data_IF_993013413897
#
_entry.id   IF_993013413897
#
_cell.length_a   1.000
_cell.length_b   1.000
_cell.length_c   1.000
_cell.angle_alpha   90.00
_cell.angle_beta   90.00
_cell.angle_gamma   90.00
#
_symmetry.space_group_name_H-M   'P 1'
#
loop_
_entity.id
_entity.type
_entity.pdbx_description
1 polymer ?
#
# COMPACT_ATOMS: atom_id res chain seq x y z
N UNK A 1 -5.22 -6.23 2.92
CA UNK A 1 -4.18 -5.23 2.01
C UNK A 1 -4.53 -5.63 0.48
N UNK A 2 -4.44 -7.03 -0.06
CA UNK A 2 -5.15 -6.97 -2.06
C UNK A 2 -6.48 -6.71 -1.95
N UNK A 3 -7.42 -6.44 -1.32
CA UNK A 3 -8.81 -5.63 -1.66
C UNK A 3 -8.75 -3.89 -1.84
N UNK A 4 -7.74 -3.68 -0.70
CA UNK A 4 -7.55 -1.88 -0.67
C UNK A 4 -6.76 -1.91 -2.25
N UNK A 5 -5.33 -2.77 -2.50
CA UNK A 5 -5.18 -2.28 -3.75
C UNK A 5 -5.64 -2.30 -5.17
N UNK A 6 -6.91 -3.66 -4.96
CA UNK A 6 -7.62 -3.71 -5.72
C UNK A 6 -8.76 -2.55 -6.08
N UNK A 7 -9.03 -1.61 -4.78
CA UNK A 7 -9.69 -0.69 -4.82
C UNK A 7 -9.08 0.83 -5.72
N UNK A 8 -7.57 0.92 -5.17
CA UNK A 8 -6.52 1.52 -5.53
C UNK A 8 -6.62 1.70 -7.18
N UNK A 9 -6.13 0.77 -7.72
CA UNK A 9 -6.25 0.52 -9.11
C UNK A 9 -7.51 0.52 -9.79
N UNK A 10 -8.76 0.18 -9.32
CA UNK A 10 -9.99 0.25 -10.33
C UNK A 10 -11.00 1.54 -9.79
N UNK A 11 -10.53 2.24 -8.68
CA UNK A 11 -11.83 3.33 -8.19
C UNK A 11 -10.40 4.50 -8.58
N UNK A 12 -9.16 4.30 -8.33
CA UNK A 12 -8.57 5.90 -7.96
C UNK A 12 -7.57 5.43 -9.08
N UNK A 13 -7.01 4.22 -9.58
CA UNK A 13 -6.13 4.36 -10.90
C UNK A 13 -4.56 4.87 -10.34
N UNK A 14 -4.51 4.57 -9.11
CA UNK A 14 -3.85 4.21 -8.36
C UNK A 14 -2.79 2.84 -8.29
N UNK A 15 -2.03 2.56 -9.15
CA UNK A 15 -1.31 1.17 -9.31
C UNK A 15 -1.99 0.69 -10.55
N UNK A 16 -1.57 0.19 -11.22
CA UNK A 16 -1.90 -1.03 -12.58
C UNK A 16 -2.87 -1.97 -12.12
N UNK A 17 -3.64 -2.09 -12.93
CA UNK A 17 -4.90 -3.31 -12.75
C UNK A 17 -3.96 -4.50 -13.33
N UNK A 18 -2.88 -4.48 -14.26
CA UNK A 18 -2.19 -5.83 -14.90
C UNK A 18 -0.87 -5.99 -13.94
N UNK A 19 -0.56 -4.68 -13.07
CA UNK A 19 0.87 -5.03 -11.81
C UNK A 19 -0.27 -5.53 -10.83
N UNK A 20 -1.28 -5.37 -10.27
CA UNK A 20 -2.20 -5.48 -8.82
C UNK A 20 -1.47 -6.91 -8.44
N UNK A 21 -1.51 -7.62 -9.12
CA UNK A 21 -0.81 -9.01 -8.66
C UNK A 21 0.53 -8.72 -7.91
N UNK A 22 2.16 -8.56 -8.97
CA UNK A 22 3.06 -7.90 -8.54
C UNK A 22 3.01 -6.91 -6.87
N UNK A 23 1.91 -5.94 -6.63
CA UNK A 23 1.86 -4.86 -5.75
C UNK A 23 0.99 -5.57 -4.59
N UNK A 24 0.43 -7.22 -5.06
CA UNK A 24 -0.50 -7.75 -3.92
C UNK A 24 0.71 -8.71 -3.64
N UNK A 25 1.74 -9.13 -4.50
CA UNK A 25 2.85 -10.00 -3.74
C UNK A 25 3.66 -9.07 -2.74
N UNK A 26 4.27 -7.91 -3.26
CA UNK A 26 4.80 -7.12 -1.95
C UNK A 26 4.31 -6.65 -1.03
N UNK A 27 3.54 -6.17 -1.01
CA UNK A 27 2.20 -5.50 0.16
C UNK A 27 1.38 -6.28 0.94
N UNK A 28 1.02 -7.46 0.10
CA UNK A 28 -0.08 -8.01 0.74
C UNK A 28 0.42 -9.29 1.41
N UNK A 29 1.46 -9.33 0.67
CA UNK A 29 2.28 -10.97 0.88
C UNK A 29 3.64 -11.13 1.95
N UNK A 30 4.51 -10.31 0.97
CA UNK A 30 5.78 -10.36 1.55
C UNK A 30 6.12 -9.11 2.69
N UNK A 31 5.50 -8.15 2.57
CA UNK A 31 5.22 -7.22 3.58
C UNK A 31 4.97 -8.08 5.11
N UNK A 32 3.82 -7.95 5.10
CA UNK A 32 3.05 -8.72 6.56
C UNK A 32 3.47 -9.98 6.96
N UNK A 33 4.32 -10.91 6.03
CA UNK A 33 4.73 -11.95 6.85
C UNK A 33 6.32 -12.13 7.00
N UNK A 34 6.74 -10.65 7.03
CA UNK A 34 7.96 -10.20 7.21
C UNK A 34 8.09 -9.88 8.42
N UNK A 35 6.89 -8.52 8.41
CA UNK A 35 6.37 -8.06 9.97
C UNK A 35 6.14 -9.47 10.80
N UNK A 36 5.19 -10.14 10.59
CA UNK A 36 5.03 -11.09 11.49
C UNK A 36 6.20 -12.02 12.22
N UNK A 37 7.02 -12.93 11.22
CA UNK A 37 8.32 -13.23 11.58
C UNK A 37 8.93 -12.30 12.64
N UNK A 38 9.46 -10.84 12.00
CA UNK A 38 10.33 -10.00 12.70
C UNK A 38 9.67 -9.91 14.22
N UNK A 39 8.38 -9.32 14.11
CA UNK A 39 7.89 -9.61 15.42
C UNK A 39 7.54 -10.18 16.31
N UNK A 40 7.20 -11.82 16.16
CA UNK A 40 7.47 -12.91 16.91
C UNK A 40 8.99 -13.39 17.15
N UNK A 41 10.07 -13.08 16.24
CA UNK A 41 11.13 -12.87 16.54
C UNK A 41 11.63 -12.27 17.83
N UNK A 42 11.44 -10.91 17.27
CA UNK A 42 11.85 -10.21 18.24
C UNK A 42 11.13 -10.01 19.86
N UNK A 43 10.04 -10.19 19.70
CA UNK A 43 9.30 -9.90 21.22
C UNK A 43 9.45 -11.44 21.65
N UNK A 44 9.92 -12.68 20.92
CA UNK A 44 10.26 -14.02 21.81
C UNK A 44 11.94 -13.55 22.63
N UNK A 45 12.68 -12.44 22.68
CA UNK A 45 13.59 -11.88 22.96
C UNK A 45 13.39 -10.92 23.93
N UNK A 46 12.20 -10.09 23.78
CA UNK A 46 12.27 -8.62 24.47
C UNK A 46 11.40 -8.86 25.72
N UNK A 47 11.36 -9.16 26.84
CA UNK A 47 10.24 -9.16 27.63
C UNK A 47 8.84 -7.94 27.82
N UNK A 48 7.82 -8.42 28.21
CA UNK A 48 7.10 -7.39 28.46
C UNK A 48 6.43 -6.39 27.59
N UNK A 49 5.47 -5.37 27.81
CA UNK A 49 5.31 -4.22 26.61
C UNK A 49 5.68 -3.33 25.92
N UNK A 50 7.07 -2.96 26.64
CA UNK A 50 7.79 -2.27 25.89
C UNK A 50 8.62 -3.58 25.27
N UNK A 51 9.49 -4.15 25.35
CA UNK A 51 9.66 -4.98 24.50
C UNK A 51 8.67 -5.58 23.21
N UNK A 52 7.88 -5.21 23.28
CA UNK A 52 6.88 -5.95 22.13
C UNK A 52 6.47 -4.77 21.52
N UNK A 53 6.30 -3.40 21.79
CA UNK A 53 6.70 -1.90 21.18
C UNK A 53 7.71 -1.55 20.17
N UNK A 54 8.73 -1.90 20.56
CA UNK A 54 10.16 -2.10 19.83
C UNK A 54 9.70 -3.34 18.97
N UNK A 55 9.53 -4.29 19.21
CA UNK A 55 9.08 -5.05 18.46
C UNK A 55 8.22 -4.92 17.12
N UNK A 56 7.07 -3.96 17.21
CA UNK A 56 6.25 -3.36 16.48
C UNK A 56 7.04 -2.42 15.62
N UNK A 57 7.91 -1.70 16.07
CA UNK A 57 8.88 -0.55 15.70
C UNK A 57 9.41 -0.87 14.35
N UNK A 58 10.57 -1.97 14.97
CA UNK A 58 11.70 -2.77 13.93
C UNK A 58 11.02 -3.72 12.94
N UNK A 59 10.07 -4.59 13.05
CA UNK A 59 8.95 -5.31 12.32
C UNK A 59 7.96 -4.45 10.91
N UNK A 60 7.57 -3.31 11.86
CA UNK A 60 7.04 -2.07 10.33
C UNK A 60 8.27 -1.27 10.02
N UNK A 61 9.33 -0.96 10.27
CA UNK A 61 10.49 -0.59 9.63
C UNK A 61 10.84 -1.23 8.36
N UNK A 62 10.97 -2.63 9.16
CA UNK A 62 11.83 -3.76 8.33
C UNK A 62 11.12 -4.32 6.74
N UNK A 63 9.87 -4.48 7.56
CA UNK A 63 9.40 -5.01 6.27
C UNK A 63 8.82 -4.57 5.44
N UNK A 64 8.13 -2.84 5.49
CA UNK A 64 8.05 -2.34 4.43
C UNK A 64 9.41 -2.17 3.75
N UNK A 65 10.56 -2.09 3.75
CA UNK A 65 11.96 -1.98 3.29
C UNK A 65 12.20 -3.10 2.70
N UNK A 66 11.77 -3.90 3.36
CA UNK A 66 11.99 -5.53 2.07
C UNK A 66 10.86 -5.43 1.03
N UNK A 67 9.18 -4.99 1.36
CA UNK A 67 8.52 -4.63 0.19
C UNK A 67 9.23 -3.71 -0.58
N UNK A 68 10.17 -2.73 -0.76
CA UNK A 68 10.29 -1.29 -1.17
C UNK A 68 11.76 -1.90 -2.37
N UNK A 69 12.53 -2.79 -1.72
CA UNK A 69 13.54 -3.70 -1.94
C UNK A 69 13.08 -4.28 -3.01
N UNK A 70 12.06 -5.30 -2.91
CA UNK A 70 11.41 -6.05 -4.09
C UNK A 70 10.53 -5.59 -5.27
N UNK A 71 10.22 -4.13 -4.94
CA UNK A 71 9.26 -3.58 -5.74
C UNK A 71 10.17 -3.02 -6.79
N UNK A 72 11.92 -2.05 -6.04
CA UNK A 72 12.79 -1.99 -6.61
C UNK A 72 13.27 -3.19 -7.41
N UNK A 73 13.85 -4.05 -7.30
CA UNK A 73 14.50 -5.48 -7.89
C UNK A 73 13.09 -5.60 -9.46
N UNK A 74 11.97 -5.51 -8.91
CA UNK A 74 11.01 -5.74 -10.34
C UNK A 74 11.00 -5.05 -11.53
N UNK A 75 11.18 -3.34 -10.69
CA UNK A 75 11.53 -2.01 -11.81
C UNK A 75 13.00 -2.78 -12.49
N UNK A 76 14.02 -2.82 -11.32
CA UNK A 76 15.26 -2.67 -12.08
C UNK A 76 16.02 -3.67 -13.16
N UNK A 77 14.65 -4.85 -13.17
CA UNK A 77 15.20 -6.12 -13.77
C UNK A 77 14.44 -5.99 -15.38
N UNK A 78 13.56 -4.83 -15.51
CA UNK A 78 12.43 -4.85 -16.50
C UNK A 78 13.62 -4.32 -18.14
N UNK A 79 14.36 -3.48 -17.89
CA UNK A 79 15.23 -3.05 -19.25
C UNK A 79 16.26 -4.12 -19.30
N UNK A 80 16.69 -5.34 -18.53
CA UNK A 80 17.48 -6.38 -18.86
C UNK A 80 16.48 -7.66 -19.68
N UNK A 81 15.36 -7.83 -19.34
CA UNK A 81 14.29 -8.80 -19.45
C UNK A 81 13.65 -8.55 -20.47
N UNK A 82 13.40 -7.22 -20.98
CA UNK A 82 12.32 -6.80 -21.79
C UNK A 82 12.51 -5.79 -22.76
N UNK A 83 13.50 -6.12 -23.74
CA UNK A 83 14.20 -5.22 -25.08
C UNK A 83 13.34 -5.21 -26.20
N UNK A 84 13.37 -4.14 -26.91
CA UNK A 84 13.17 -5.00 -28.84
C UNK A 84 14.24 -4.70 -29.25
N UNK A 85 14.34 -5.21 -30.40
CA UNK A 85 15.32 -5.44 -31.61
C UNK A 85 16.43 -4.30 -31.51
N UNK A 86 16.29 -3.49 -30.78
CA UNK A 86 17.47 -2.08 -30.73
C UNK A 86 18.00 -1.84 -29.50
N UNK A 87 17.86 -2.98 -28.53
CA UNK A 87 18.04 -3.07 -27.44
C UNK A 87 17.86 -1.93 -26.65
N UNK A 88 16.48 -1.43 -26.93
CA UNK A 88 15.84 -0.01 -26.00
C UNK A 88 14.53 -0.89 -25.25
N UNK A 89 14.33 -0.48 -24.22
CA UNK A 89 13.49 -1.19 -22.92
C UNK A 89 11.95 -0.77 -23.65
N UNK A 90 11.34 -2.35 -23.18
CA UNK A 90 9.99 -2.32 -23.64
C UNK A 90 8.96 -1.48 -22.26
N UNK A 91 9.03 -1.61 -21.74
CA UNK A 91 8.69 -1.52 -19.98
C UNK A 91 9.37 -0.21 -19.30
N UNK A 92 9.72 -0.75 -17.96
CA UNK A 92 10.69 0.00 -17.08
C UNK A 92 11.98 0.07 -17.48
N UNK A 93 12.19 1.49 -17.90
CA UNK A 93 13.22 1.78 -18.94
C UNK A 93 14.61 2.06 -17.63
N UNK A 94 14.59 2.59 -16.47
CA UNK A 94 15.49 2.03 -15.19
C UNK A 94 15.86 0.73 -15.33
N UNK A 95 17.31 0.62 -14.59
CA UNK A 95 18.22 -0.67 -14.37
C UNK A 95 17.81 -0.54 -12.90
N UNK A 96 19.14 -1.48 -12.45
CA UNK A 96 19.18 -1.67 -10.53
C UNK A 96 19.73 -0.59 -10.05
N UNK A 97 20.94 0.28 -11.21
CA UNK A 97 21.25 1.46 -10.44
C UNK A 97 20.47 2.61 -9.96
N UNK A 98 19.85 2.59 -10.45
CA UNK A 98 18.71 3.41 -10.93
C UNK A 98 17.46 3.34 -9.81
N UNK A 99 16.78 2.27 -10.37
CA UNK A 99 15.58 1.79 -9.29
C UNK A 99 15.79 1.15 -7.71
N UNK A 100 17.12 1.03 -7.59
CA UNK A 100 17.07 0.63 -6.37
C UNK A 100 17.79 1.77 -5.35
N UNK A 101 18.09 2.85 -5.48
CA UNK A 101 18.79 4.12 -4.65
C UNK A 101 17.05 4.82 -5.28
N UNK A 102 16.84 5.17 -6.06
CA UNK A 102 14.85 5.48 -5.84
C UNK A 102 14.13 5.03 -5.31
N UNK A 103 13.88 4.11 -5.14
CA UNK A 103 12.89 3.33 -4.42
C UNK A 103 13.61 3.24 -2.64
N UNK A 104 14.62 3.07 -2.24
CA UNK A 104 15.51 2.66 -1.39
C UNK A 104 15.57 3.84 -0.33
N UNK A 105 15.74 4.78 -1.11
CA UNK A 105 16.40 5.92 -0.37
C UNK A 105 15.35 6.86 0.68
N UNK A 106 13.95 6.90 0.12
CA UNK A 106 13.30 7.38 0.55
C UNK A 106 12.15 6.66 1.49
N UNK A 107 12.77 5.55 1.50
CA UNK A 107 12.17 4.50 2.43
C UNK A 107 12.30 4.04 3.92
N UNK A 108 13.83 4.11 3.41
CA UNK A 108 15.53 3.94 4.36
C UNK A 108 14.90 5.35 5.10
N UNK A 109 15.20 6.32 4.86
CA UNK A 109 15.32 7.70 5.79
C UNK A 109 13.63 8.07 5.90
N UNK A 110 12.87 7.93 5.49
CA UNK A 110 11.38 8.90 5.85
C UNK A 110 10.00 7.67 6.23
N UNK A 111 9.60 7.03 4.95
CA UNK A 111 8.91 6.26 4.98
C UNK A 111 8.56 5.05 5.82
N UNK A 112 10.30 4.17 6.24
CA UNK A 112 10.50 2.87 6.73
C UNK A 112 10.08 3.53 8.37
N UNK A 113 10.74 4.83 8.77
CA UNK A 113 10.79 5.21 10.23
C UNK A 113 9.05 5.78 10.09
N UNK A 114 8.72 6.40 9.27
CA UNK A 114 7.36 7.08 9.78
C UNK A 114 6.43 5.45 9.80
N UNK A 115 6.49 4.95 9.11
CA UNK A 115 5.72 3.26 9.12
C UNK A 115 5.94 2.32 10.52
N UNK A 116 7.22 2.44 11.06
CA UNK A 116 7.43 2.00 12.65
C UNK A 116 7.21 2.28 13.25
N UNK A 117 7.00 3.60 13.13
CA UNK A 117 6.52 4.47 14.58
C UNK A 117 5.39 4.31 14.64
N UNK A 118 3.89 4.64 13.30
CA UNK A 118 2.90 4.56 13.30
C UNK A 118 2.72 2.80 13.21
N UNK A 119 3.22 2.19 13.30
CA UNK A 119 2.77 0.32 13.87
C UNK A 119 3.24 0.61 15.20
N UNK A 120 4.03 0.60 15.79
CA UNK A 120 4.25 1.08 17.20
C UNK A 120 3.61 1.45 18.49
N UNK A 121 3.38 2.75 17.98
CA UNK A 121 1.47 3.50 18.13
C UNK A 121 0.74 2.89 18.59
N UNK A 122 0.14 2.29 17.16
CA UNK A 122 -0.91 1.57 16.73
C UNK A 122 -1.12 0.26 17.89
N UNK A 123 -0.01 -0.19 17.85
CA UNK A 123 0.48 -1.67 18.77
C UNK A 123 0.08 -0.93 20.21
N UNK A 124 0.84 0.31 20.70
CA UNK A 124 0.60 0.29 21.85
C UNK A 124 -0.64 0.81 22.65
N UNK A 125 -1.01 1.60 21.23
CA UNK A 125 -2.82 2.15 21.59
C UNK A 125 -3.53 0.46 21.74
N UNK A 126 -3.68 -0.11 20.77
CA UNK A 126 -4.74 -1.53 20.55
C UNK A 126 -4.13 -2.73 21.91
N UNK A 127 -2.93 -2.51 22.29
CA UNK A 127 -2.79 -3.10 23.69
C UNK A 127 -3.04 -2.55 25.00
N UNK A 128 -3.17 -1.35 25.12
CA UNK A 128 -3.80 -0.62 26.51
C UNK A 128 -5.83 -0.39 26.32
N UNK A 129 -6.03 -0.09 25.37
CA UNK A 129 -7.39 -0.35 24.94
C UNK A 129 -8.03 -0.89 24.92
N UNK A 130 -7.96 -2.21 24.18
CA UNK A 130 -8.40 -3.45 23.59
C UNK A 130 -7.31 -4.65 23.68
N UNK A 131 -6.97 -4.88 24.91
CA UNK A 131 -5.78 -6.08 24.80
C UNK A 131 -6.66 -7.27 24.53
N UNK A 132 -7.78 -7.82 25.00
CA UNK A 132 -8.43 -8.77 24.87
C UNK A 132 -8.20 -8.93 22.79
N UNK A 133 -8.81 -8.16 22.43
CA UNK A 133 -8.47 -8.27 20.31
C UNK A 133 -7.17 -8.82 20.47
N UNK A 134 -5.88 -8.48 21.30
CA UNK A 134 -4.47 -9.51 20.37
C UNK A 134 -4.66 -10.35 21.19
N UNK A 135 -5.46 -10.98 21.80
CA UNK A 135 -5.13 -12.24 22.63
C UNK A 135 -6.72 -13.34 22.25
N UNK A 136 -7.48 -12.97 22.70
CA UNK A 136 -8.63 -13.25 22.27
C UNK A 136 -10.06 -13.36 20.68
N UNK A 137 -8.92 -12.58 20.13
CA UNK A 137 -9.72 -12.33 18.46
C UNK A 137 -11.23 -11.68 18.98
N UNK A 138 -11.79 -11.31 20.11
CA UNK A 138 -13.18 -10.63 20.34
C UNK A 138 -12.98 -9.54 19.57
N UNK A 139 -13.47 -9.16 18.61
CA UNK A 139 -14.05 -7.61 18.50
C UNK A 139 -15.19 -7.36 19.29
N UNK A 140 -14.38 -6.85 20.78
CA UNK A 140 -15.62 -5.71 21.03
C UNK A 140 -15.38 -4.69 20.61
N UNK A 141 -16.65 -3.48 20.37
CA UNK A 141 -16.80 -2.53 19.65
C UNK A 141 -15.11 -1.34 19.73
N UNK A 142 -14.28 -0.89 19.42
CA UNK A 142 -13.04 0.00 19.42
C UNK A 142 -14.12 0.94 19.76
N UNK A 143 -14.13 1.85 21.32
CA UNK A 143 -15.13 2.74 20.93
C UNK A 143 -14.99 4.15 20.24
N UNK A 144 -13.32 4.08 19.57
CA UNK A 144 -13.02 4.99 18.88
C UNK A 144 -12.64 4.95 17.52
N UNK A 145 -12.95 3.66 17.35
CA UNK A 145 -12.85 3.12 15.71
C UNK A 145 -13.03 4.43 14.35
N UNK A 146 -14.08 5.14 14.53
CA UNK A 146 -14.60 6.02 13.34
C UNK A 146 -14.04 7.26 14.02
N UNK A 147 -13.70 7.26 15.38
CA UNK A 147 -12.93 8.51 15.39
C UNK A 147 -10.90 8.62 14.75
N UNK A 148 -10.59 7.34 14.97
CA UNK A 148 -9.26 7.24 14.75
C UNK A 148 -9.22 7.14 12.94
N UNK A 149 -10.35 6.79 12.15
CA UNK A 149 -10.74 6.64 10.67
C UNK A 149 -10.85 8.16 10.32
N UNK A 150 -11.19 9.19 11.40
CA UNK A 150 -11.54 10.15 10.97
C UNK A 150 -10.55 11.23 10.83
N UNK A 151 -9.36 11.24 11.87
CA UNK A 151 -8.30 11.74 12.35
C UNK A 151 -7.56 10.97 11.04
N UNK A 152 -7.40 9.97 10.12
CA UNK A 152 -6.55 9.24 9.09
C UNK A 152 -7.08 10.10 7.77
N UNK A 153 -8.57 10.38 7.47
CA UNK A 153 -8.64 11.18 6.89
C UNK A 153 -8.35 12.19 6.77
N UNK A 154 -8.52 13.33 7.81
CA UNK A 154 -8.31 14.57 8.18
C UNK A 154 -6.44 15.04 7.76
N UNK A 155 -5.78 13.42 7.98
CA UNK A 155 -4.43 13.68 7.73
C UNK A 155 -3.90 13.28 6.21
N UNK A 156 -4.91 12.87 5.46
CA UNK A 156 -4.67 12.56 4.29
C UNK A 156 -4.47 13.78 3.50
N UNK A 157 -4.94 14.75 3.31
CA UNK A 157 -4.24 15.96 2.48
C UNK A 157 -2.95 15.88 2.80
N UNK A 158 -1.87 15.66 3.39
CA UNK A 158 -0.42 15.75 3.59
C UNK A 158 0.38 15.05 2.60
N UNK A 159 -0.18 13.90 1.60
CA UNK A 159 -0.13 13.33 0.64
C UNK A 159 0.41 14.39 -0.18
N UNK A 160 -0.34 15.57 -0.45
CA UNK A 160 -0.52 16.51 -1.24
C UNK A 160 0.53 17.16 -1.11
N UNK A 161 1.30 17.17 0.13
CA UNK A 161 2.82 17.86 0.44
C UNK A 161 4.34 17.07 -0.68
N UNK A 162 3.57 16.15 -1.22
CA UNK A 162 4.76 15.77 -1.99
C UNK A 162 4.66 16.33 -3.02
N UNK A 163 5.60 17.29 -3.66
CA UNK A 163 5.77 17.59 -5.04
C UNK A 163 6.18 16.07 -6.48
N UNK A 164 5.57 16.82 -7.15
CA UNK A 164 5.99 15.40 -8.24
C UNK A 164 5.18 14.19 -8.32
N UNK A 165 5.25 13.22 -9.18
CA UNK A 165 4.43 11.97 -9.10
C UNK A 165 6.00 10.81 -8.67
N UNK A 166 5.14 9.96 -7.99
CA UNK A 166 5.56 8.96 -7.37
C UNK A 166 6.91 8.29 -8.13
N UNK A 167 8.04 7.42 -8.01
CA UNK A 167 8.99 7.27 -8.42
C UNK A 167 8.22 5.44 -8.70
N UNK A 168 8.01 5.01 -10.38
CA UNK A 168 7.73 3.93 -10.48
C UNK A 168 5.94 4.59 -11.14
N UNK A 169 5.21 5.18 -11.06
CA UNK A 169 3.80 5.83 -11.09
C UNK A 169 4.03 6.84 -12.37
N UNK A 170 4.67 6.38 -13.34
CA UNK A 170 5.20 7.85 -14.51
C UNK A 170 4.02 7.23 -15.43
N UNK A 171 3.22 8.44 -15.88
CA UNK A 171 2.40 8.48 -17.06
C UNK A 171 3.37 8.36 -18.36
N UNK A 172 2.60 7.84 -19.42
CA UNK A 172 3.75 7.75 -20.66
C UNK A 172 4.17 8.96 -21.20
N UNK A 173 3.70 10.24 -20.69
CA UNK A 173 3.73 11.52 -21.27
C UNK A 173 4.92 12.09 -20.49
N UNK A 174 5.18 11.56 -19.35
CA UNK A 174 6.37 12.18 -18.01
C UNK A 174 7.53 11.42 -18.53
N UNK A 175 7.59 9.91 -18.96
CA UNK A 175 8.20 9.51 -19.44
C UNK A 175 8.68 9.54 -20.53
N UNK A 176 8.18 10.04 -21.53
CA UNK A 176 8.57 11.23 -23.11
C UNK A 176 9.14 12.19 -22.71
N UNK A 177 8.93 12.61 -22.05
CA UNK A 177 9.36 14.39 -21.55
C UNK A 177 10.98 13.78 -20.84
N UNK A 178 11.03 13.11 -19.99
CA UNK A 178 12.13 12.70 -19.10
C UNK A 178 13.31 12.26 -19.40
N UNK A 179 12.93 11.07 -20.52
CA UNK A 179 14.01 10.49 -21.37
C UNK A 179 13.93 10.22 -22.60
N UNK A 180 12.97 11.17 -23.26
CA UNK A 180 13.13 11.27 -24.58
C UNK A 180 12.35 10.69 -25.76
N UNK A 181 11.74 9.29 -24.90
CA UNK A 181 11.23 8.25 -25.57
C UNK A 181 10.37 7.51 -25.10
N UNK A 182 8.90 6.92 -25.61
CA UNK A 182 8.51 6.71 -24.75
C UNK A 182 8.26 4.54 -24.87
N UNK A 183 8.76 4.12 -24.35
CA UNK A 183 8.64 2.59 -24.27
C UNK A 183 7.74 1.85 -25.04
N UNK A 184 8.36 1.24 -26.10
CA UNK A 184 7.13 0.30 -27.15
C UNK A 184 5.94 -0.48 -26.43
N UNK A 185 6.16 -1.24 -25.49
CA UNK A 185 5.14 -1.98 -24.57
C UNK A 185 4.14 -1.13 -23.67
N UNK A 186 4.61 -0.06 -23.68
CA UNK A 186 3.55 1.01 -22.82
C UNK A 186 2.65 1.72 -23.43
N UNK A 187 3.01 1.66 -24.91
CA UNK A 187 1.74 2.28 -26.59
C UNK A 187 0.50 1.52 -26.26
N UNK A 188 0.67 0.22 -26.01
CA UNK A 188 -0.63 -1.05 -26.32
C UNK A 188 -0.45 -1.56 -25.28
N UNK A 189 -1.47 -1.34 -23.96
CA UNK A 189 -1.79 -0.89 -22.80
C UNK A 189 -3.17 -1.39 -22.20
N UNK A 190 -3.18 -2.51 -21.24
CA UNK A 190 -4.75 -2.22 -20.66
C UNK A 190 -4.92 -0.22 -20.58
N UNK A 191 -6.31 0.26 -21.64
CA UNK A 191 -6.40 1.46 -21.15
C UNK A 191 -7.78 1.20 -19.69
N UNK A 192 -7.62 1.43 -18.79
CA UNK A 192 -8.76 1.75 -17.55
C UNK A 192 -8.91 3.29 -17.50
N UNK A 193 -10.35 3.76 -17.53
CA UNK A 193 -10.23 4.91 -17.15
C UNK A 193 -10.99 4.91 -15.90
N UNK A 194 -10.16 4.67 -14.69
CA UNK A 194 -10.68 5.06 -13.26
C UNK A 194 -11.46 5.88 -12.60
N UNK A 195 -12.70 5.82 -12.23
CA UNK A 195 -13.65 6.81 -11.82
C UNK A 195 -12.84 7.90 -10.92
N UNK A 196 -12.23 8.02 -10.17
CA UNK A 196 -11.66 8.57 -9.46
C UNK A 196 -10.04 8.72 -9.62
N UNK A 197 -9.57 8.94 -10.57
CA UNK A 197 -8.20 8.45 -11.15
C UNK A 197 -7.84 10.02 -10.69
N UNK A 198 -6.72 9.43 -9.82
CA UNK A 198 -5.65 10.37 -9.13
C UNK A 198 -6.04 11.43 -7.78
N UNK A 199 -7.25 10.59 -7.19
CA UNK A 199 -7.82 10.75 -5.77
C UNK A 199 -8.48 12.14 -5.92
N UNK A 200 -8.72 12.85 -7.53
CA UNK A 200 -9.11 13.77 -7.85
C UNK A 200 -10.83 13.59 -8.32
N UNK A 201 -11.91 15.13 -7.93
CA UNK A 201 -13.02 15.18 -8.06
C UNK A 201 -13.24 15.98 -8.53
N UNK A 202 -13.52 16.00 -10.45
CA UNK A 202 -13.79 17.13 -11.12
C UNK A 202 -14.08 18.30 -10.55
N UNK A 203 -14.11 19.71 -10.74
CA UNK A 203 -14.12 20.66 -10.17
C UNK A 203 -14.27 20.78 -8.66
N UNK A 204 -13.78 20.03 -7.67
CA UNK A 204 -13.82 20.30 -6.47
C UNK A 204 -11.91 20.36 -6.12
N UNK A 205 -11.90 21.93 -5.23
CA UNK A 205 -10.80 21.82 -4.60
C UNK A 205 -9.71 20.79 -4.37
N UNK A 206 -8.58 20.72 -4.67
CA UNK A 206 -7.44 19.27 -4.44
C UNK A 206 -7.88 18.73 -2.68
N UNK A 207 -7.38 19.45 -1.90
CA UNK A 207 -7.78 19.15 -0.66
C UNK A 207 -8.55 18.46 -0.24
N UNK A 208 -10.32 19.28 -0.90
CA UNK A 208 -11.05 18.47 -0.32
C UNK A 208 -11.84 17.40 -1.46
N UNK A 209 -11.07 17.00 -2.38
CA UNK A 209 -11.30 16.30 -3.38
C UNK A 209 -10.50 14.85 -2.91
N UNK A 210 -9.33 15.31 -2.33
CA UNK A 210 -8.36 14.17 -1.74
C UNK A 210 -9.35 13.38 -0.52
N UNK A 211 -9.41 14.05 0.63
CA UNK A 211 -10.48 13.99 1.92
C UNK A 211 -11.77 13.12 1.27
N UNK A 212 -12.40 13.42 0.61
CA UNK A 212 -13.41 12.86 -0.25
C UNK A 212 -13.31 11.65 -0.77
N UNK A 213 -12.02 11.48 -1.72
CA UNK A 213 -11.85 10.12 -2.08
C UNK A 213 -11.28 9.36 -1.07
N UNK A 214 -10.41 9.80 0.02
CA UNK A 214 -10.25 9.06 0.64
C UNK A 214 -11.72 8.29 2.05
N UNK A 215 -12.88 9.11 2.03
CA UNK A 215 -14.01 8.55 2.71
C UNK A 215 -14.53 7.76 1.87
N UNK A 216 -14.56 8.11 0.42
CA UNK A 216 -15.37 6.97 -0.95
C UNK A 216 -14.64 5.97 -0.65
N UNK A 217 -13.26 5.91 -0.42
CA UNK A 217 -12.53 4.81 -0.26
C UNK A 217 -12.85 3.58 0.39
N UNK A 218 -12.45 4.75 1.91
CA UNK A 218 -12.94 3.38 2.78
C UNK A 218 -14.08 2.98 2.65
N UNK A 219 -15.40 4.02 2.74
CA UNK A 219 -16.52 2.83 2.41
C UNK A 219 -17.12 2.31 1.44
N UNK A 220 -16.24 1.96 0.45
CA UNK A 220 -16.44 1.07 -0.73
C UNK A 220 -15.51 0.10 0.03
N UNK A 221 -14.33 0.17 1.08
CA UNK A 221 -14.06 -1.36 1.21
C UNK A 221 -14.47 -1.75 2.29
N UNK A 222 -15.54 -1.08 3.61
CA UNK A 222 -16.53 -1.09 4.40
C UNK A 222 -17.70 -1.90 3.87
N UNK A 223 -18.44 -1.82 2.79
CA UNK A 223 -19.25 -2.00 2.00
C UNK A 223 -18.93 -3.47 1.25
N UNK A 224 -17.52 -3.83 0.51
CA UNK A 224 -17.53 -4.61 -0.04
C UNK A 224 -17.11 -5.95 1.08
N UNK A 225 -16.52 -5.74 2.02
CA UNK A 225 -16.77 -6.71 3.44
C UNK A 225 -17.97 -7.20 3.85
N UNK A 226 -18.91 -5.83 4.17
CA UNK A 226 -20.05 -6.49 4.81
C UNK A 226 -20.96 -7.35 3.53
N UNK A 227 -20.86 -6.61 2.32
CA UNK A 227 -21.33 -7.90 1.31
C UNK A 227 -20.75 -8.85 1.26
N UNK A 228 -19.63 -9.35 1.44
CA UNK A 228 -18.92 -10.54 1.07
C UNK A 228 -19.21 -11.61 2.73
N UNK A 229 -19.10 -10.77 3.60
CA UNK A 229 -19.44 -11.38 5.51
C UNK A 229 -20.79 -12.15 5.10
N UNK A 230 -22.13 -11.10 4.69
CA UNK A 230 -23.25 -11.34 4.57
C UNK A 230 -23.28 -12.26 3.75
N UNK A 231 -22.71 -12.85 2.14
CA UNK A 231 -22.84 -13.84 1.51
C UNK A 231 -22.25 -15.24 2.49
N UNK A 232 -20.50 -14.97 3.05
CA UNK A 232 -20.17 -15.94 3.98
C UNK A 232 -21.34 -16.56 4.82
N UNK A 233 -21.92 -15.95 5.28
CA UNK A 233 -22.94 -16.49 6.60
C UNK A 233 -23.81 -16.75 6.28
N UNK A 234 -24.57 -16.17 4.82
CA UNK A 234 -25.75 -17.06 4.13
C UNK A 234 -25.55 -18.00 3.97
N UNK A 235 -24.24 -18.76 3.02
CA UNK A 235 -23.68 -19.96 3.05
C UNK A 235 -23.00 -21.04 4.08
N UNK A 236 -22.87 -20.73 4.89
CA UNK A 236 -22.59 -20.83 6.00
C UNK A 236 -24.08 -21.73 7.02
N UNK A 237 -24.87 -20.54 6.85
CA UNK A 237 -26.06 -21.04 7.27
C UNK A 237 -27.22 -21.98 6.76
N UNK A 238 -26.74 -22.44 5.48
CA UNK A 238 -27.12 -23.05 4.54
C UNK A 238 -26.73 -24.51 4.52
N UNK A 239 -25.32 -25.01 5.11
CA UNK A 239 -24.69 -26.09 5.06
C UNK A 239 -24.51 -26.36 6.56
N UNK A 240 -25.43 -25.87 7.40
CA UNK A 240 -25.70 -26.69 8.97
C UNK A 240 -26.85 -27.18 8.69
N UNK A 241 -26.99 -28.36 8.33
CA UNK A 241 -28.25 -29.30 8.76
C UNK A 241 -29.26 -28.90 9.87
#
# INVERSE_FOLDING_TARGET
>A
ISIALAMQALFFGDGGILSLGVNCFNMAFVMPFTAYYLFKLISSRLSGQKGRTVAALIAGYLSLNVAAFLTALEFGIQPSLFTDSAGLPLYGPYGFGTAIPAMMIPHLLVVGILEGLVTAGVYRYVSRVSPEFIYEGSLKKIKYAYLHLAVMVLLTPLGLLAAGTAWGEWGPDELRSSIGFLPKGMKSGLHFAAPLADYSLPKIHAIVGYSLSALIGAALIMLFFRIAGKAASSKARKRTP
#
